data_IF_290016943392
#
_entry.id   IF_290016943392
#
_cell.length_a   1.000
_cell.length_b   1.000
_cell.length_c   1.000
_cell.angle_alpha   90.00
_cell.angle_beta   90.00
_cell.angle_gamma   90.00
#
_symmetry.space_group_name_H-M   'P 1'
#
loop_
_entity.id
_entity.type
_entity.pdbx_description
1 polymer ?
#
# COMPACT_ATOMS: atom_id res chain seq x y z
N UNK A 1 -1.03 4.53 -1.51
CA UNK A 1 -2.05 4.72 -0.22
C UNK A 1 -2.52 3.55 0.19
N UNK A 2 -2.99 3.67 1.48
CA UNK A 2 -2.87 2.50 2.55
C UNK A 2 -4.23 3.45 3.23
N UNK A 3 -5.28 2.44 3.00
CA UNK A 3 -6.46 3.95 3.67
C UNK A 3 -7.32 3.00 4.42
N UNK A 4 -8.13 3.43 5.17
CA UNK A 4 -8.94 2.94 6.13
C UNK A 4 -10.33 3.57 5.92
N UNK A 5 -11.31 2.82 5.19
CA UNK A 5 -12.71 3.69 4.97
C UNK A 5 -13.49 3.58 5.88
N UNK A 6 -14.30 4.44 6.30
CA UNK A 6 -15.32 4.08 7.22
C UNK A 6 -16.71 5.14 6.75
N UNK A 7 -18.11 4.91 7.05
CA UNK A 7 -18.68 5.75 6.20
C UNK A 7 -19.83 5.95 7.62
N UNK A 8 -20.45 7.42 7.60
CA UNK A 8 -21.61 7.34 8.79
C UNK A 8 -23.49 6.32 8.76
N UNK A 9 -23.10 6.43 7.48
CA UNK A 9 -24.04 5.48 6.96
C UNK A 9 -24.39 3.68 6.75
N UNK A 10 -25.11 3.67 5.49
CA UNK A 10 -24.58 2.16 5.29
C UNK A 10 -23.35 1.81 4.31
N UNK A 11 -22.58 0.54 4.16
CA UNK A 11 -21.62 0.42 3.35
C UNK A 11 -22.19 -0.15 1.88
N UNK A 12 -23.39 -0.55 2.27
CA UNK A 12 -23.58 -1.01 0.46
C UNK A 12 -23.97 -0.04 0.20
N UNK A 13 -24.24 1.40 0.84
CA UNK A 13 -24.38 2.29 -0.37
C UNK A 13 -23.31 2.96 -1.66
N UNK A 14 -24.06 2.83 -2.95
CA UNK A 14 -23.93 2.54 -4.19
C UNK A 14 -22.68 3.57 -4.21
N UNK A 15 -22.59 5.05 -3.59
CA UNK A 15 -21.38 5.71 -4.12
C UNK A 15 -20.14 5.75 -3.29
N UNK A 16 -20.43 5.24 -1.75
CA UNK A 16 -19.57 4.53 -1.50
C UNK A 16 -18.79 2.72 -2.24
N UNK A 17 -19.02 2.14 -2.39
CA UNK A 17 -18.94 0.75 -3.30
C UNK A 17 -18.24 1.65 -4.36
N UNK A 18 -18.80 2.69 -5.04
CA UNK A 18 -18.23 3.22 -6.13
C UNK A 18 -16.74 3.80 -6.45
N UNK A 19 -16.75 4.40 -4.92
CA UNK A 19 -15.26 5.57 -4.69
C UNK A 19 -14.56 4.38 -4.07
N UNK A 20 -14.53 3.62 -2.99
CA UNK A 20 -13.72 2.01 -2.96
C UNK A 20 -13.24 1.18 -4.17
N UNK A 21 -14.41 0.96 -4.92
CA UNK A 21 -13.82 0.29 -5.92
C UNK A 21 -13.03 1.47 -7.13
N UNK A 22 -13.07 2.36 -7.62
CA UNK A 22 -12.16 3.68 -7.56
C UNK A 22 -10.96 3.69 -7.36
N UNK A 23 -11.08 4.00 -5.74
CA UNK A 23 -9.36 3.99 -5.27
C UNK A 23 -8.54 2.69 -5.26
N UNK A 24 -9.25 1.66 -5.22
CA UNK A 24 -8.82 0.41 -6.04
C UNK A 24 -8.35 0.01 -7.27
N UNK A 25 -9.12 0.40 -8.17
CA UNK A 25 -8.81 0.59 -9.55
C UNK A 25 -7.59 1.18 -9.66
N UNK A 26 -7.46 2.58 -8.92
CA UNK A 26 -6.05 3.14 -8.90
C UNK A 26 -4.99 2.83 -8.21
N UNK A 27 -4.90 1.51 -7.46
CA UNK A 27 -3.95 0.77 -6.75
C UNK A 27 -3.85 1.13 -5.55
N UNK A 28 -4.82 2.04 -4.81
CA UNK A 28 -4.31 2.42 -3.12
C UNK A 28 -5.08 0.83 -2.67
N UNK A 29 -4.87 0.80 -1.71
CA UNK A 29 -4.94 -0.61 -0.29
C UNK A 29 -6.02 0.14 0.03
N UNK A 30 -7.91 -0.29 0.12
CA UNK A 30 -8.74 0.41 0.84
C UNK A 30 -9.51 -0.52 1.57
N UNK A 31 -9.49 -0.57 2.83
CA UNK A 31 -10.49 -1.36 3.40
C UNK A 31 -11.53 -0.77 4.28
N UNK A 32 -13.15 -1.30 4.17
CA UNK A 32 -14.14 -0.88 4.69
C UNK A 32 -14.35 -1.34 6.53
N UNK A 33 -14.57 -0.24 6.90
CA UNK A 33 -14.89 -0.83 8.45
C UNK A 33 -15.71 0.29 8.84
N UNK A 34 -16.89 -0.59 9.66
CA UNK A 34 -17.93 0.47 10.39
C UNK A 34 -17.24 1.10 11.42
N UNK A 35 -18.25 2.60 11.38
CA UNK A 35 -17.69 3.80 11.93
C UNK A 35 -17.43 3.51 13.78
N UNK A 36 -18.62 2.54 14.18
CA UNK A 36 -18.88 2.23 15.42
C UNK A 36 -17.54 1.14 15.88
N UNK A 37 -17.12 0.72 15.29
CA UNK A 37 -15.74 -0.39 15.19
C UNK A 37 -14.35 0.17 15.37
N UNK A 38 -14.27 0.99 14.52
CA UNK A 38 -12.58 2.05 14.20
C UNK A 38 -11.86 2.29 15.70
N UNK A 39 -12.77 3.24 16.61
CA UNK A 39 -12.40 3.02 18.13
C UNK A 39 -12.03 1.87 18.54
N UNK A 40 -12.48 0.89 18.39
CA UNK A 40 -12.20 -0.36 19.12
C UNK A 40 -11.07 -1.03 18.51
N UNK A 41 -11.13 -0.83 16.86
CA UNK A 41 -9.82 -1.01 16.26
C UNK A 41 -8.50 -0.79 16.41
N UNK A 42 -8.78 0.65 16.47
CA UNK A 42 -7.47 1.64 16.31
C UNK A 42 -6.37 1.59 18.00
N UNK A 43 -7.86 1.46 19.30
CA UNK A 43 -7.29 1.14 20.72
C UNK A 43 -6.92 -0.47 21.12
N UNK A 44 -7.66 -1.40 20.45
CA UNK A 44 -7.48 -3.03 21.18
C UNK A 44 -7.12 -3.77 20.45
N UNK A 45 -7.10 -3.45 19.10
CA UNK A 45 -7.17 -4.68 18.16
C UNK A 45 -5.58 -4.95 17.91
N UNK A 46 -4.87 -5.81 17.59
CA UNK A 46 -3.25 -6.00 18.03
C UNK A 46 -3.49 -6.16 16.46
N UNK A 47 -4.22 -6.09 15.47
CA UNK A 47 -3.89 -6.14 14.11
C UNK A 47 -3.57 -4.40 13.54
N UNK A 48 -4.32 -3.49 14.66
CA UNK A 48 -3.50 -2.31 14.23
C UNK A 48 -2.53 -1.87 14.35
N UNK A 49 -1.75 -2.26 15.26
CA UNK A 49 -0.05 -1.75 15.68
C UNK A 49 0.22 -2.53 14.53
N UNK A 50 0.38 -3.70 13.77
CA UNK A 50 0.57 -4.03 12.21
C UNK A 50 0.14 -3.48 11.16
N UNK A 51 -1.01 -2.80 10.75
CA UNK A 51 -1.12 -1.75 10.47
C UNK A 51 -0.17 -0.82 9.58
N UNK A 52 -0.49 -0.25 8.32
CA UNK A 52 0.52 0.94 7.87
C UNK A 52 -0.62 1.47 7.02
N UNK A 53 -1.39 2.50 7.66
CA UNK A 53 -2.45 3.62 6.85
C UNK A 53 -1.87 4.90 6.64
N UNK A 54 -2.24 5.31 5.81
CA UNK A 54 -1.94 6.81 5.36
C UNK A 54 -2.61 7.69 5.96
N UNK A 55 -3.98 6.98 5.30
CA UNK A 55 -5.22 8.11 5.77
C UNK A 55 -5.99 7.15 6.30
N UNK A 56 -6.96 8.39 7.34
CA UNK A 56 -8.26 7.93 7.41
C UNK A 56 -9.62 8.77 6.50
N UNK A 57 -10.05 7.86 5.90
CA UNK A 57 -11.44 8.34 4.28
C UNK A 57 -12.92 8.37 5.45
N UNK A 58 -13.29 8.98 5.66
CA UNK A 58 -14.69 9.23 6.35
C UNK A 58 -15.84 9.69 5.64
N UNK A 59 -16.78 8.89 5.28
CA UNK A 59 -17.92 9.12 4.19
C UNK A 59 -18.98 10.08 5.35
N UNK A 60 -19.20 11.07 5.35
CA UNK A 60 -20.60 11.98 6.18
C UNK A 60 -21.39 11.74 5.52
N UNK A 61 -22.53 10.96 4.76
CA UNK A 61 -23.41 10.48 4.01
C UNK A 61 -24.59 10.82 5.04
N UNK A 62 -25.94 11.17 4.70
CA UNK A 62 -27.24 11.30 5.09
C UNK A 62 -27.83 10.15 5.85
N UNK A 63 -27.71 9.72 6.80
CA UNK A 63 -28.02 8.45 7.61
C UNK A 63 -29.63 8.05 7.22
N UNK A 64 -29.57 6.70 6.51
CA UNK A 64 -31.17 6.50 5.68
C UNK A 64 -32.55 5.69 6.80
N UNK A 65 -31.65 5.97 8.48
CA UNK A 65 -32.80 5.49 9.07
C UNK A 65 -33.08 7.19 9.53
N UNK A 66 -32.53 7.87 9.45
CA UNK A 66 -33.02 9.41 9.93
C UNK A 66 -33.09 10.29 8.84
N UNK A 67 -34.19 11.18 9.12
CA UNK A 67 -34.39 12.30 8.69
C UNK A 67 -33.25 13.75 9.07
N UNK A 68 -32.64 12.98 9.61
CA UNK A 68 -31.59 14.03 10.29
C UNK A 68 -30.13 14.08 9.35
N UNK A 69 -30.12 15.64 9.49
CA UNK A 69 -28.90 16.02 9.15
C UNK A 69 -27.82 16.11 9.70
N UNK A 70 -27.28 15.63 10.81
CA UNK A 70 -25.84 15.56 11.87
C UNK A 70 -25.23 14.67 11.39
N UNK A 71 -24.90 14.43 10.46
CA UNK A 71 -24.09 13.21 9.73
C UNK A 71 -22.47 13.39 9.98
N UNK A 72 -22.22 15.19 9.46
CA UNK A 72 -20.89 15.54 9.91
C UNK A 72 -20.63 15.88 11.25
N UNK A 73 -21.10 16.08 12.31
CA UNK A 73 -21.11 16.55 13.72
C UNK A 73 -20.61 14.78 14.45
N UNK A 74 -21.36 13.86 14.09
CA UNK A 74 -21.07 13.09 14.47
C UNK A 74 -18.99 12.42 13.94
N UNK A 75 -19.20 12.75 12.31
CA UNK A 75 -17.74 12.39 12.10
C UNK A 75 -16.57 13.38 13.04
N UNK A 76 -17.23 14.61 13.20
CA UNK A 76 -16.37 15.56 14.26
C UNK A 76 -16.16 14.81 15.71
N UNK A 77 -17.47 14.40 16.03
CA UNK A 77 -16.98 13.79 16.92
C UNK A 77 -15.65 12.73 17.63
N UNK A 78 -16.14 11.43 15.98
CA UNK A 78 -15.39 10.53 16.13
C UNK A 78 -13.72 11.38 15.72
N UNK A 79 -13.48 12.22 15.00
CA UNK A 79 -12.27 12.67 15.05
C UNK A 79 -11.15 13.25 16.40
N UNK A 80 -12.04 13.55 16.93
CA UNK A 80 -12.09 14.57 18.50
C UNK A 80 -11.37 13.42 19.23
N UNK A 81 -12.40 11.96 18.97
CA UNK A 81 -12.12 10.86 19.97
C UNK A 81 -10.88 10.40 19.21
N UNK A 82 -10.62 10.08 18.38
CA UNK A 82 -9.27 9.53 17.23
C UNK A 82 -8.11 10.59 17.68
N UNK A 83 -8.28 11.61 17.96
CA UNK A 83 -7.22 12.79 18.16
C UNK A 83 -6.51 12.63 19.54
N UNK A 84 -7.87 12.04 20.20
CA UNK A 84 -7.51 11.56 21.64
C UNK A 84 -6.55 10.36 22.45
N UNK A 85 -5.96 9.41 21.12
CA UNK A 85 -5.76 7.83 21.00
C UNK A 85 -4.65 8.39 21.95
N UNK A 86 -4.24 7.45 22.76
CA UNK A 86 -2.84 7.38 23.87
C UNK A 86 -1.75 7.56 22.57
N UNK A 87 -0.34 7.80 22.91
CA UNK A 87 0.36 7.49 22.29
C UNK A 87 1.08 5.92 21.72
N UNK A 88 1.31 5.33 22.52
CA UNK A 88 1.13 3.64 22.72
C UNK A 88 0.20 3.31 21.27
N UNK A 89 -0.93 4.02 20.86
CA UNK A 89 -1.36 3.87 19.89
C UNK A 89 -0.79 3.83 18.63
N UNK A 90 0.09 3.17 18.22
CA UNK A 90 0.94 3.33 16.75
C UNK A 90 0.61 2.28 16.06
N UNK A 91 1.24 2.39 14.87
CA UNK A 91 1.81 1.50 13.71
C UNK A 91 2.25 0.57 13.82
N UNK A 92 3.01 -0.19 12.99
CA UNK A 92 4.06 -1.26 12.53
C UNK A 92 5.20 -0.15 12.25
N UNK A 93 5.32 0.82 11.71
CA UNK A 93 6.31 1.70 11.45
C UNK A 93 6.62 3.13 12.44
N UNK A 94 5.56 2.79 13.73
CA UNK A 94 6.07 3.37 14.76
C UNK A 94 4.64 5.33 14.50
N UNK A 95 4.20 5.13 14.06
CA UNK A 95 3.45 6.46 13.31
C UNK A 95 2.82 6.35 14.24
N UNK A 96 2.08 7.34 14.89
CA UNK A 96 0.94 7.62 16.14
C UNK A 96 -0.61 7.05 15.04
N UNK A 97 -1.21 6.47 15.53
CA UNK A 97 -2.22 6.20 14.58
C UNK A 97 -3.50 7.43 14.75
N UNK A 98 -3.03 8.57 16.03
CA UNK A 98 -3.74 10.39 15.89
C UNK A 98 -3.40 10.88 15.19
N UNK A 99 -2.14 10.91 14.61
CA UNK A 99 -1.43 12.07 13.76
C UNK A 99 -1.43 12.00 12.57
N UNK A 100 -2.76 10.73 11.54
CA UNK A 100 -2.45 10.64 10.43
C UNK A 100 -3.67 11.40 9.94
N UNK A 101 -3.77 11.60 8.35
CA UNK A 101 -4.83 12.77 8.03
C UNK A 101 -6.10 11.53 8.16
N UNK A 102 -7.16 12.55 9.20
CA UNK A 102 -8.42 12.40 9.10
C UNK A 102 -9.41 12.91 7.76
N UNK A 103 -10.13 12.75 6.89
CA UNK A 103 -10.48 13.19 5.72
C UNK A 103 -12.27 13.03 5.79
N UNK A 104 -12.99 13.78 5.74
CA UNK A 104 -14.56 13.74 5.70
C UNK A 104 -14.78 13.80 4.79
N UNK A 105 -15.53 13.24 3.55
CA UNK A 105 -16.13 13.58 2.56
C UNK A 105 -17.76 14.34 2.99
N UNK A 106 -18.13 15.48 3.32
CA UNK A 106 -19.15 16.07 3.12
C UNK A 106 -19.86 16.54 2.30
N UNK A 107 -21.35 17.06 1.69
CA UNK A 107 -22.15 18.02 0.71
C UNK A 107 -22.66 18.94 2.28
N UNK A 108 -22.38 18.95 3.77
CA UNK A 108 -23.00 19.88 4.20
C UNK A 108 -22.57 21.19 4.54
N UNK A 109 -23.46 22.19 4.02
CA UNK A 109 -22.79 23.58 3.82
C UNK A 109 -22.46 23.84 5.53
N UNK A 110 -20.82 24.67 5.21
CA UNK A 110 -19.87 24.80 6.68
C UNK A 110 -21.04 26.09 7.36
N UNK A 111 -21.47 26.71 6.83
CA UNK A 111 -22.26 27.78 7.07
C UNK A 111 -22.60 28.24 8.76
N UNK A 112 -22.85 26.76 9.26
CA UNK A 112 -23.37 26.66 10.54
C UNK A 112 -22.17 26.16 11.95
N UNK A 113 -21.39 27.20 12.33
CA UNK A 113 -20.54 26.73 13.67
C UNK A 113 -19.23 26.08 13.82
N UNK A 114 -18.94 25.28 12.55
CA UNK A 114 -17.67 24.11 12.90
C UNK A 114 -16.21 24.68 12.57
N UNK A 115 -15.69 25.74 11.99
CA UNK A 115 -14.95 25.81 11.40
C UNK A 115 -13.59 25.87 12.27
N UNK A 116 -13.72 26.85 13.56
CA UNK A 116 -12.96 26.55 14.68
C UNK A 116 -12.62 24.91 15.04
N UNK A 117 -13.77 23.82 15.12
CA UNK A 117 -13.41 22.52 15.87
C UNK A 117 -12.73 21.72 14.42
N UNK A 118 -13.17 22.05 13.17
CA UNK A 118 -12.59 21.23 11.66
C UNK A 118 -11.01 21.66 12.22
N UNK A 119 -10.58 23.42 12.30
CA UNK A 119 -9.30 23.19 12.07
C UNK A 119 -8.72 23.12 13.84
N UNK A 120 -9.06 22.60 14.81
CA UNK A 120 -8.70 22.37 16.31
C UNK A 120 -8.45 20.46 16.04
N UNK A 121 -9.42 19.80 15.38
CA UNK A 121 -9.26 18.50 14.92
C UNK A 121 -8.13 18.14 13.73
N UNK A 122 -7.58 19.18 13.44
CA UNK A 122 -6.73 19.16 11.71
C UNK A 122 -7.80 18.17 10.74
N UNK A 123 -9.05 18.07 10.83
CA UNK A 123 -9.82 17.27 9.64
C UNK A 123 -9.60 18.07 8.41
N UNK A 124 -9.76 17.30 7.29
CA UNK A 124 -9.98 17.84 5.63
C UNK A 124 -10.98 17.33 5.47
N UNK A 125 -11.84 18.37 5.03
CA UNK A 125 -12.97 18.14 4.65
C UNK A 125 -13.04 18.06 2.85
N UNK A 126 -13.53 17.35 2.42
CA UNK A 126 -13.80 17.04 0.91
C UNK A 126 -15.22 17.42 0.56
N UNK A 127 -15.50 18.12 -0.10
CA UNK A 127 -17.03 18.11 -0.69
C UNK A 127 -17.09 16.70 -2.13
N UNK A 128 -18.42 16.09 -1.69
CA UNK A 128 -18.86 15.32 -2.86
C UNK A 128 -18.44 16.07 -4.26
N UNK A 129 -17.96 15.10 -5.25
CA UNK A 129 -18.71 15.86 -6.40
C UNK A 129 -18.56 14.56 -7.16
N UNK A 130 -19.36 14.96 -8.72
CA UNK A 130 -19.71 13.64 -9.16
C UNK A 130 -18.29 12.92 -10.28
N UNK A 131 -16.96 13.46 -9.76
CA UNK A 131 -15.75 13.13 -10.39
C UNK A 131 -15.49 12.48 -9.21
N UNK A 132 -15.31 11.22 -8.95
CA UNK A 132 -14.09 10.54 -8.00
C UNK A 132 -12.89 11.01 -7.98
N UNK A 133 -12.09 11.39 -9.13
CA UNK A 133 -11.05 11.72 -9.47
C UNK A 133 -10.15 12.83 -8.84
N UNK A 134 -11.42 13.79 -8.38
CA UNK A 134 -11.08 15.03 -8.23
C UNK A 134 -11.05 15.18 -5.77
N UNK A 135 -11.77 13.91 -5.74
CA UNK A 135 -11.79 13.11 -4.49
C UNK A 135 -10.28 12.86 -3.99
N UNK A 136 -9.99 11.78 -5.42
CA UNK A 136 -8.89 11.20 -5.16
C UNK A 136 -7.79 12.29 -5.30
N UNK A 137 -7.37 13.24 -6.21
CA UNK A 137 -6.56 13.99 -6.03
C UNK A 137 -6.22 14.81 -4.71
N UNK A 138 -7.53 15.53 -3.89
CA UNK A 138 -6.92 15.84 -2.79
C UNK A 138 -7.23 15.60 -1.56
N UNK A 139 -7.46 13.65 -1.86
CA UNK A 139 -6.63 12.72 -0.56
C UNK A 139 -5.59 12.89 -0.79
N UNK A 140 -4.64 12.37 -1.95
CA UNK A 140 -3.48 12.48 -2.05
C UNK A 140 -2.71 13.57 -1.82
N UNK A 141 -3.33 15.30 -2.05
CA UNK A 141 -2.94 16.24 -1.69
C UNK A 141 -2.49 16.19 -0.14
N UNK A 142 -3.34 15.75 0.39
CA UNK A 142 -3.76 15.93 1.90
C UNK A 142 -2.28 14.61 2.33
N UNK A 143 -2.49 13.63 2.09
CA UNK A 143 -1.72 12.58 2.67
C UNK A 143 0.01 12.99 2.44
N UNK A 144 0.38 13.61 0.99
CA UNK A 144 1.51 13.94 0.46
C UNK A 144 1.66 14.99 1.96
N UNK A 145 0.91 15.95 2.18
CA UNK A 145 1.55 17.24 2.86
C UNK A 145 1.73 16.75 4.80
N UNK A 146 1.06 15.44 4.48
CA UNK A 146 1.40 14.87 5.85
C UNK A 146 3.06 13.99 5.72
N UNK A 147 3.01 13.40 5.00
CA UNK A 147 4.19 12.37 4.99
C UNK A 147 5.17 13.60 4.67
N UNK A 148 5.33 14.97 4.10
CA UNK A 148 6.43 16.00 4.24
C UNK A 148 6.32 16.49 5.63
N UNK A 149 5.71 16.37 6.56
CA UNK A 149 5.72 16.71 7.56
C UNK A 149 6.36 15.46 8.90
N UNK A 150 5.85 14.33 8.45
CA UNK A 150 6.22 12.91 9.18
C UNK A 150 7.99 13.21 8.81
N UNK A 151 8.53 13.37 7.67
CA UNK A 151 9.84 12.89 6.70
C UNK A 151 10.70 14.27 7.80
N UNK A 152 10.14 15.36 8.03
CA UNK A 152 10.80 16.54 8.69
C UNK A 152 10.71 15.93 10.23
N UNK A 153 10.14 15.39 10.57
CA UNK A 153 9.73 14.96 12.38
C UNK A 153 10.48 13.82 12.09
N UNK A 154 11.14 12.71 11.47
CA UNK A 154 12.13 12.02 11.40
C UNK A 154 13.22 12.48 11.51
N UNK A 155 13.44 13.24 10.73
CA UNK A 155 14.94 14.53 10.42
C UNK A 155 15.25 15.04 11.79
N UNK A 156 14.62 15.53 12.76
CA UNK A 156 14.80 16.01 13.91
C UNK A 156 14.71 14.88 14.82
N UNK A 157 14.34 13.76 15.22
CA UNK A 157 14.68 12.37 15.47
C UNK A 157 16.10 11.85 14.72
N UNK A 158 16.45 12.04 14.16
CA UNK A 158 17.64 11.38 13.77
C UNK A 158 17.92 10.38 12.58
N UNK A 159 16.44 10.55 11.95
CA UNK A 159 16.11 8.88 11.44
C UNK A 159 16.47 9.59 9.96
N UNK A 160 17.73 8.49 9.24
CA UNK A 160 17.86 9.36 7.91
C UNK A 160 17.02 9.09 7.10
N UNK A 161 16.50 9.73 6.10
CA UNK A 161 16.19 9.85 4.90
C UNK A 161 16.49 10.25 3.38
N UNK A 162 16.43 9.99 2.70
CA UNK A 162 16.65 10.55 1.29
C UNK A 162 15.74 10.64 0.38
N UNK A 163 16.04 11.95 -0.51
CA UNK A 163 14.80 12.45 -1.82
C UNK A 163 15.49 11.62 -3.21
N UNK A 164 15.26 10.95 -3.55
CA UNK A 164 16.11 10.33 -4.71
C UNK A 164 15.21 9.84 -5.84
N UNK A 165 15.22 10.88 -7.28
CA UNK A 165 14.18 10.62 -8.29
C UNK A 165 12.66 10.66 -7.96
N UNK A 166 12.29 10.96 -6.81
CA UNK A 166 11.09 11.10 -6.67
C UNK A 166 10.65 10.33 -5.39
N UNK A 167 11.68 9.64 -5.26
CA UNK A 167 11.18 8.27 -4.30
C UNK A 167 11.75 8.96 -2.39
N UNK A 168 11.20 9.03 -1.45
CA UNK A 168 11.40 9.40 -0.03
C UNK A 168 11.94 7.85 0.73
N UNK A 169 12.98 7.56 0.72
CA UNK A 169 13.67 6.59 1.67
C UNK A 169 13.92 6.91 3.01
N UNK A 170 13.56 5.73 3.54
CA UNK A 170 14.19 5.25 5.23
C UNK A 170 15.57 4.82 5.01
N UNK A 171 16.28 4.75 5.97
CA UNK A 171 17.16 4.25 6.43
C UNK A 171 17.24 4.13 7.76
N UNK A 172 18.16 2.89 8.71
CA UNK A 172 18.19 3.10 9.96
C UNK A 172 19.45 4.18 10.35
N UNK A 173 18.79 5.22 11.57
CA UNK A 173 20.07 5.73 11.68
C UNK A 173 20.98 5.41 12.41
N UNK A 174 22.68 6.11 11.94
CA UNK A 174 24.16 5.53 12.28
C UNK A 174 23.76 5.44 13.96
N UNK A 175 23.34 5.28 14.81
CA UNK A 175 22.77 5.40 16.81
C UNK A 175 21.98 4.52 16.70
N UNK A 176 21.92 3.73 17.29
CA UNK A 176 20.70 2.69 18.15
C UNK A 176 19.34 3.46 18.17
N UNK A 177 18.15 3.32 17.79
CA UNK A 177 17.28 4.24 18.39
C UNK A 177 17.56 4.24 19.67
N UNK A 178 16.84 5.14 20.22
CA UNK A 178 16.16 4.91 21.39
C UNK A 178 14.70 4.82 21.69
N UNK A 179 14.67 3.80 22.39
CA UNK A 179 13.71 2.89 22.94
C UNK A 179 12.62 4.19 23.25
N UNK A 180 12.62 5.09 23.58
CA UNK A 180 12.09 6.01 24.54
C UNK A 180 11.70 7.16 23.66
N UNK A 181 12.18 7.05 22.47
CA UNK A 181 12.03 8.72 21.67
C UNK A 181 10.53 8.50 21.40
N UNK A 182 10.01 9.63 21.32
CA UNK A 182 8.72 10.25 20.75
C UNK A 182 8.63 11.44 20.23
N UNK A 183 7.97 12.00 19.63
CA UNK A 183 7.57 13.09 18.94
C UNK A 183 6.11 13.30 18.69
N UNK A 184 5.72 14.65 17.87
CA UNK A 184 4.27 14.29 16.81
C UNK A 184 3.40 13.71 16.74
N UNK A 185 5.06 13.17 15.32
CA UNK A 185 4.12 11.79 14.44
C UNK A 185 4.80 10.46 14.84
N UNK A 186 5.75 10.25 15.94
CA UNK A 186 6.31 9.20 15.91
C UNK A 186 6.37 8.19 17.49
N UNK A 187 6.31 7.14 17.36
CA UNK A 187 6.13 6.74 19.10
C UNK A 187 7.71 4.96 18.69
N UNK A 188 8.48 5.59 19.47
CA UNK A 188 9.86 4.51 18.99
C UNK A 188 9.35 3.14 19.90
N UNK A 189 8.62 2.86 20.62
CA UNK A 189 8.46 0.94 21.48
C UNK A 189 7.46 0.60 19.95
N UNK A 190 6.76 1.10 19.41
CA UNK A 190 5.75 0.59 18.43
C UNK A 190 6.64 0.53 17.23
N UNK A 191 7.02 1.20 16.84
CA UNK A 191 7.95 0.65 15.32
C UNK A 191 8.68 -0.55 15.31
N UNK A 192 8.38 -1.65 14.85
CA UNK A 192 8.88 -2.87 14.21
C UNK A 192 10.03 -3.09 13.01
N UNK A 193 10.44 -1.86 12.50
CA UNK A 193 10.91 -1.91 11.36
C UNK A 193 12.45 -2.51 12.01
N UNK A 194 12.66 -3.79 11.06
CA UNK A 194 14.22 -4.13 11.07
C UNK A 194 14.78 -3.47 10.30
N UNK A 195 15.05 -2.24 9.86
CA UNK A 195 15.45 -2.25 8.15
C UNK A 195 17.08 -2.62 8.20
N UNK A 196 17.45 -3.22 7.11
CA UNK A 196 19.14 -3.34 7.49
C UNK A 196 19.62 -2.58 6.16
N UNK A 197 18.62 -2.08 5.71
CA UNK A 197 19.11 -1.05 4.67
C UNK A 197 17.91 -0.10 4.38
N UNK A 198 18.24 0.72 2.87
CA UNK A 198 16.69 1.67 2.36
C UNK A 198 15.61 0.75 1.82
N UNK A 199 14.22 1.64 2.88
CA UNK A 199 12.91 0.77 2.28
C UNK A 199 12.14 2.41 2.01
N UNK A 200 11.80 2.19 0.46
CA UNK A 200 10.70 3.66 -0.06
C UNK A 200 9.96 3.50 0.87
N UNK A 201 9.37 4.84 1.11
CA UNK A 201 7.91 4.91 1.69
C UNK A 201 7.38 6.33 1.41
N UNK A 202 7.62 6.71 0.45
CA UNK A 202 6.79 7.84 -0.46
C UNK A 202 7.50 7.66 -1.85
N UNK A 203 6.78 7.93 -3.00
CA UNK A 203 6.93 7.80 -4.43
C UNK A 203 5.90 8.32 -4.88
N UNK A 204 6.39 9.56 -5.71
CA UNK A 204 5.59 10.14 -6.73
C UNK A 204 5.32 9.47 -8.26
N UNK A 205 5.38 10.26 -9.36
CA UNK A 205 5.12 9.51 -10.54
C UNK A 205 6.47 9.39 -11.37
N UNK A 206 7.64 10.49 -10.69
CA UNK A 206 9.03 10.00 -11.22
C UNK A 206 9.92 8.99 -10.75
N UNK A 207 9.59 8.39 -9.41
CA UNK A 207 9.63 7.37 -8.86
C UNK A 207 9.41 5.98 -9.24
N UNK A 208 7.80 6.33 -9.86
CA UNK A 208 7.15 5.10 -10.15
C UNK A 208 7.78 4.93 -11.78
N UNK A 209 8.46 5.74 -12.60
CA UNK A 209 8.78 6.06 -13.74
C UNK A 209 9.94 5.19 -13.39
N UNK A 210 11.05 5.78 -12.44
CA UNK A 210 12.50 5.37 -11.90
C UNK A 210 12.06 3.59 -11.53
N UNK A 211 11.45 3.79 -10.89
CA UNK A 211 11.09 2.43 -10.54
C UNK A 211 10.82 0.69 -11.42
N UNK A 212 10.44 1.44 -12.63
CA UNK A 212 9.94 0.22 -13.66
C UNK A 212 11.23 0.54 -14.27
N UNK A 213 11.90 1.66 -14.56
CA UNK A 213 13.40 1.57 -15.43
C UNK A 213 14.14 0.65 -14.19
N UNK A 214 14.53 0.83 -13.35
CA UNK A 214 15.56 -0.04 -12.37
C UNK A 214 14.76 -1.89 -12.25
N UNK A 215 13.99 -2.31 -12.37
CA UNK A 215 12.92 -3.50 -12.23
C UNK A 215 13.17 -4.44 -13.86
N UNK A 216 12.51 -3.49 -14.77
CA UNK A 216 13.76 -3.70 -15.74
C UNK A 216 14.54 -3.98 -16.52
N UNK A 217 15.70 -3.59 -15.95
CA UNK A 217 17.27 -3.36 -15.78
C UNK A 217 17.56 -4.94 -15.07
N UNK A 218 16.40 -5.05 -13.98
CA UNK A 218 16.97 -6.45 -13.20
C UNK A 218 16.56 -7.95 -13.78
N UNK A 219 15.74 -7.64 -14.46
CA UNK A 219 15.13 -8.63 -15.49
C UNK A 219 16.03 -8.54 -16.74
N UNK A 220 16.33 -7.69 -17.45
CA UNK A 220 17.00 -7.82 -18.20
C UNK A 220 18.78 -8.43 -18.01
N UNK A 221 18.85 -8.18 -17.15
CA UNK A 221 20.89 -8.22 -16.72
C UNK A 221 20.07 -10.00 -15.80
N UNK A 222 18.80 -10.64 -15.41
CA UNK A 222 18.71 -12.36 -14.76
C UNK A 222 19.49 -12.50 -13.63
N UNK A 223 19.04 -11.58 -12.63
CA UNK A 223 19.82 -11.07 -11.46
C UNK A 223 19.17 -12.48 -10.72
N UNK A 224 19.81 -12.47 -9.41
CA UNK A 224 19.17 -13.71 -8.35
C UNK A 224 18.17 -13.83 -7.76
N UNK A 225 17.43 -14.90 -7.39
CA UNK A 225 16.20 -14.57 -6.16
C UNK A 225 17.01 -14.01 -5.35
N UNK A 226 17.85 -14.10 -4.77
CA UNK A 226 18.34 -12.75 -3.69
C UNK A 226 18.19 -11.36 -4.24
N UNK A 227 18.46 -11.03 -5.04
CA UNK A 227 18.52 -9.54 -6.00
C UNK A 227 17.23 -9.43 -5.73
N UNK A 228 16.34 -10.18 -6.20
CA UNK A 228 14.71 -10.18 -6.63
C UNK A 228 14.14 -9.35 -5.27
N UNK A 229 14.54 -10.68 -4.47
CA UNK A 229 14.19 -10.29 -2.88
C UNK A 229 14.29 -8.78 -2.50
N UNK A 230 15.97 -8.82 -2.32
CA UNK A 230 16.42 -7.27 -1.63
C UNK A 230 15.29 -6.49 -2.13
N UNK A 231 15.20 -6.18 -3.79
CA UNK A 231 14.64 -5.21 -4.35
C UNK A 231 12.95 -5.54 -3.84
N UNK A 232 12.27 -6.23 -3.71
CA UNK A 232 10.95 -6.00 -3.18
C UNK A 232 11.00 -5.82 -2.21
N UNK A 233 12.00 -5.94 -0.94
CA UNK A 233 12.02 -5.12 0.42
C UNK A 233 12.14 -4.25 0.49
N UNK A 234 13.00 -3.39 -0.34
CA UNK A 234 13.23 -1.85 -0.64
C UNK A 234 12.28 -1.27 -0.92
N UNK A 235 11.42 -1.94 -2.34
CA UNK A 235 10.22 -1.06 -2.94
C UNK A 235 9.40 -1.98 -2.64
N UNK A 236 8.85 -1.78 -1.04
CA UNK A 236 7.24 -2.91 -1.09
C UNK A 236 6.14 -2.48 -2.28
N UNK A 237 6.01 -1.21 -2.45
CA UNK A 237 4.69 -1.19 -3.57
C UNK A 237 4.46 -1.87 -4.87
N UNK A 238 6.16 -1.99 -5.32
CA UNK A 238 5.26 -3.33 -6.30
C UNK A 238 4.55 -4.56 -6.16
N UNK A 239 4.72 -4.79 -4.96
CA UNK A 239 4.34 -6.18 -4.60
C UNK A 239 2.47 -5.82 -4.19
N UNK A 240 2.74 -5.14 -2.89
CA UNK A 240 1.80 -4.67 -2.24
C UNK A 240 0.76 -4.02 -2.65
N UNK A 241 1.06 -3.67 -4.12
CA UNK A 241 -0.20 -2.90 -5.49
C UNK A 241 -0.81 -4.06 -5.61
N UNK A 242 -0.15 -5.30 -6.07
CA UNK A 242 -0.73 -6.08 -7.09
C UNK A 242 -1.16 -7.04 -5.78
N UNK A 243 -0.93 -7.31 -4.97
CA UNK A 243 -2.11 -8.12 -4.08
C UNK A 243 -2.78 -7.53 -2.99
N UNK A 244 -3.16 -5.72 -3.29
CA UNK A 244 -3.83 -5.04 -2.62
C UNK A 244 -3.67 -5.48 -0.69
N UNK A 245 -2.08 -5.59 -0.38
CA UNK A 245 -2.32 -6.17 1.01
C UNK A 245 -0.93 -5.42 1.65
N UNK A 246 -0.82 -5.20 3.01
CA UNK A 246 0.37 -4.88 3.34
C UNK A 246 1.42 -6.44 3.55
N UNK A 247 2.35 -5.71 2.98
CA UNK A 247 3.29 -6.77 3.27
C UNK A 247 4.36 -7.06 4.29
N UNK A 248 4.51 -8.29 4.61
CA UNK A 248 5.49 -9.02 5.39
C UNK A 248 6.84 -9.80 4.96
N UNK A 249 8.24 -9.52 4.10
CA UNK A 249 9.16 -10.35 4.36
C UNK A 249 9.45 -11.04 4.94
N UNK A 250 9.50 -12.75 4.99
CA UNK A 250 10.30 -13.53 5.55
C UNK A 250 9.81 -13.95 6.87
N UNK A 251 8.01 -14.41 6.98
CA UNK A 251 7.43 -14.62 7.89
C UNK A 251 7.98 -16.01 8.47
N UNK A 252 7.58 -16.02 9.77
CA UNK A 252 9.02 -17.38 10.06
C UNK A 252 7.37 -18.37 11.04
N UNK A 253 7.85 -20.11 10.93
CA UNK A 253 7.33 -20.98 11.45
C UNK A 253 8.48 -20.89 12.97
N UNK A 254 7.68 -21.57 14.06
CA UNK A 254 7.73 -22.28 15.04
C UNK A 254 8.31 -23.60 14.72
N UNK A 255 7.25 -24.36 14.16
CA UNK A 255 7.82 -25.65 13.87
C UNK A 255 8.93 -26.13 13.09
N UNK A 256 9.35 -25.14 12.21
CA UNK A 256 10.09 -25.25 11.12
C UNK A 256 11.00 -24.05 10.85
N UNK A 257 12.24 -24.03 10.41
CA UNK A 257 13.04 -23.05 9.60
C UNK A 257 12.55 -22.67 8.31
N UNK A 258 11.18 -22.58 7.90
CA UNK A 258 10.55 -22.32 6.88
C UNK A 258 9.74 -21.24 6.97
N UNK A 259 9.86 -20.49 6.38
CA UNK A 259 9.80 -18.94 5.78
C UNK A 259 9.41 -18.80 4.52
N UNK A 260 8.30 -17.89 3.91
CA UNK A 260 7.76 -17.84 2.50
C UNK A 260 8.96 -16.53 2.11
N UNK A 261 8.74 -16.09 1.23
CA UNK A 261 9.72 -14.63 0.75
C UNK A 261 8.62 -13.89 1.02
N UNK A 262 7.42 -13.73 0.82
CA UNK A 262 6.55 -12.98 1.73
C UNK A 262 5.10 -13.47 2.06
N UNK A 263 4.40 -12.76 2.37
CA UNK A 263 3.10 -12.64 2.97
C UNK A 263 2.34 -11.47 3.39
N UNK A 264 1.32 -11.43 2.71
CA UNK A 264 0.22 -10.10 2.60
C UNK A 264 -0.90 -10.43 3.68
N UNK A 265 -1.42 -9.29 4.16
CA UNK A 265 -2.34 -8.67 4.86
C UNK A 265 -2.85 -7.99 4.94
N UNK A 266 -4.06 -8.25 5.36
CA UNK A 266 -5.30 -7.19 5.83
C UNK A 266 -5.19 -5.82 6.55
N UNK A 267 -5.57 -5.09 6.06
CA UNK A 267 -5.55 -3.77 7.01
C UNK A 267 -6.05 -4.76 8.29
N UNK A 268 -7.30 -4.71 8.17
CA UNK A 268 -8.31 -5.21 9.31
C UNK A 268 -8.08 -6.77 9.75
N UNK A 269 -6.73 -7.42 9.11
CA UNK A 269 -6.79 -8.17 9.65
C UNK A 269 -7.16 -9.94 9.20
N UNK A 270 -8.17 -10.65 10.08
CA UNK A 270 -8.63 -11.51 9.72
C UNK A 270 -10.05 -11.21 9.32
N UNK A 271 -10.46 -11.24 7.46
CA UNK A 271 -11.92 -10.79 7.06
C UNK A 271 -12.62 -12.03 6.39
N UNK A 272 -13.71 -12.20 6.64
CA UNK A 272 -14.80 -13.10 5.93
C UNK A 272 -14.32 -14.06 5.27
N UNK A 273 -13.34 -13.85 4.02
CA UNK A 273 -13.54 -14.21 2.55
C UNK A 273 -12.17 -14.65 2.62
N UNK A 274 -10.97 -14.54 3.19
CA UNK A 274 -9.43 -14.10 3.00
C UNK A 274 -8.61 -13.90 4.40
N UNK A 275 -7.65 -14.72 4.80
CA UNK A 275 -6.74 -14.04 6.03
C UNK A 275 -5.40 -14.08 5.67
N UNK A 276 -4.63 -14.69 4.81
CA UNK A 276 -3.26 -14.40 4.03
C UNK A 276 -2.92 -14.64 2.94
N UNK A 277 -2.04 -13.98 2.46
CA UNK A 277 -1.36 -14.47 0.96
C UNK A 277 0.29 -15.16 1.47
N UNK A 278 0.64 -16.11 0.81
CA UNK A 278 1.91 -16.56 0.92
C UNK A 278 2.59 -16.10 -0.66
N UNK A 279 3.36 -15.90 -0.76
CA UNK A 279 4.60 -15.76 -1.90
C UNK A 279 5.50 -16.24 -1.80
N UNK A 280 6.35 -17.10 -2.79
CA UNK A 280 7.13 -17.43 -3.27
C UNK A 280 8.09 -16.82 -4.51
N UNK A 281 9.39 -16.50 -4.47
CA UNK A 281 10.05 -16.59 -4.92
C UNK A 281 10.58 -17.31 -5.86
N UNK A 282 10.72 -17.32 -7.27
CA UNK A 282 11.83 -17.55 -7.96
C UNK A 282 12.74 -16.71 -8.98
N UNK A 283 13.71 -17.00 -9.28
CA UNK A 283 14.95 -16.00 -10.27
C UNK A 283 13.75 -15.77 -11.57
N UNK A 284 14.77 -14.71 -12.03
CA UNK A 284 13.47 -14.11 -13.63
C UNK A 284 14.33 -15.23 -14.74
N UNK A 285 15.26 -15.54 -14.80
CA UNK A 285 16.29 -16.27 -15.84
C UNK A 285 15.37 -18.08 -15.53
N UNK A 286 14.58 -18.05 -14.80
CA UNK A 286 14.07 -19.56 -14.69
C UNK A 286 12.65 -20.04 -16.06
N UNK A 287 12.74 -21.19 -16.65
CA UNK A 287 12.04 -21.73 -17.77
C UNK A 287 10.92 -21.92 -16.69
N UNK A 288 9.62 -21.52 -17.16
CA UNK A 288 8.05 -22.36 -16.69
C UNK A 288 8.21 -23.39 -17.11
N UNK A 289 8.01 -23.58 -18.67
CA UNK A 289 7.67 -25.15 -19.49
C UNK A 289 8.92 -25.51 -19.63
N UNK A 290 9.03 -27.00 -19.44
CA UNK A 290 9.91 -27.65 -20.50
C UNK A 290 10.06 -27.88 -21.72
N UNK A 291 11.04 -28.03 -22.29
CA UNK A 291 11.45 -28.14 -23.80
C UNK A 291 10.81 -28.76 -24.61
N UNK A 292 9.98 -29.84 -24.24
CA UNK A 292 9.20 -30.85 -24.72
C UNK A 292 8.64 -30.07 -25.99
N UNK A 293 8.03 -30.53 -26.96
CA UNK A 293 7.38 -30.00 -28.38
C UNK A 293 6.13 -30.47 -28.20
N UNK A 294 5.90 -31.47 -28.23
CA UNK A 294 4.24 -31.70 -28.44
C UNK A 294 3.33 -31.66 -26.79
N UNK A 295 3.83 -31.79 -25.47
CA UNK A 295 3.36 -31.51 -24.60
C UNK A 295 4.20 -31.07 -23.48
N UNK A 296 4.31 -29.54 -23.65
CA UNK A 296 5.44 -28.98 -22.51
C UNK A 296 4.73 -29.07 -20.92
N UNK A 297 5.12 -29.36 -20.12
CA UNK A 297 4.74 -29.57 -18.86
C UNK A 297 5.60 -28.28 -17.49
N UNK A 298 5.09 -28.10 -16.59
CA UNK A 298 5.89 -27.26 -16.62
C UNK A 298 7.40 -28.01 -15.89
N UNK A 299 8.33 -27.18 -15.08
CA UNK A 299 9.84 -27.36 -14.76
C UNK A 299 9.80 -27.97 -13.52
N UNK A 300 11.07 -28.90 -13.44
CA UNK A 300 10.47 -29.72 -11.90
C UNK A 300 11.07 -28.18 -11.06
N UNK A 301 11.48 -27.66 -11.07
CA UNK A 301 11.65 -25.98 -10.31
C UNK A 301 10.66 -25.63 -9.93
N UNK A 302 9.77 -24.87 -11.09
CA UNK A 302 8.33 -24.87 -10.36
C UNK A 302 7.13 -25.81 -9.44
N UNK A 303 7.75 -27.14 -10.33
CA UNK A 303 6.92 -27.56 -9.34
C UNK A 303 7.36 -28.09 -7.64
N UNK A 304 8.77 -27.79 -7.44
CA UNK A 304 9.24 -27.74 -6.40
C UNK A 304 8.84 -26.19 -5.75
N UNK A 305 9.25 -25.37 -6.03
CA UNK A 305 8.43 -24.10 -5.56
C UNK A 305 6.76 -24.04 -5.25
N UNK A 306 5.72 -24.70 -6.10
CA UNK A 306 4.76 -25.14 -5.79
C UNK A 306 4.51 -26.00 -4.83
N UNK A 307 5.22 -26.71 -4.14
CA UNK A 307 4.93 -27.57 -3.30
C UNK A 307 5.42 -27.17 -2.11
N UNK A 308 6.81 -26.33 -2.09
CA UNK A 308 7.37 -25.61 -1.16
C UNK A 308 5.93 -24.60 -0.31
N UNK A 309 5.59 -23.95 -1.35
CA UNK A 309 4.16 -22.84 -0.96
C UNK A 309 3.19 -23.46 -0.37
N UNK A 310 2.74 -25.03 -0.71
CA UNK A 310 2.05 -25.40 -0.04
C UNK A 310 2.09 -25.82 1.19
N UNK A 311 3.12 -26.43 1.48
CA UNK A 311 3.57 -26.53 2.72
C UNK A 311 3.43 -25.59 3.41
N UNK A 312 3.98 -24.38 3.06
CA UNK A 312 4.09 -23.02 3.83
C UNK A 312 2.75 -22.72 4.28
N UNK A 313 1.52 -23.05 3.30
CA UNK A 313 -0.17 -22.70 3.58
C UNK A 313 -0.35 -23.52 4.21
N UNK A 314 0.30 -24.82 4.11
CA UNK A 314 -0.65 -25.72 5.77
C UNK A 314 0.42 -25.74 7.11
N UNK A 315 1.14 -24.90 7.32
CA UNK A 315 2.13 -24.77 8.53
C UNK A 315 1.17 -23.62 8.74
N UNK A 316 0.61 -22.38 8.26
CA UNK A 316 -0.14 -21.25 8.46
C UNK A 316 -0.75 -21.66 9.61
N UNK A 317 -1.50 -22.29 9.97
CA UNK A 317 -2.86 -22.45 10.95
C UNK A 317 -2.14 -24.12 11.94
N UNK A 318 -1.43 -24.08 11.78
CA UNK A 318 -0.48 -25.27 12.61
C UNK A 318 -1.00 -24.84 14.66
N UNK A 319 -1.46 -25.22 15.17
CA UNK A 319 -1.67 -25.27 16.38
C UNK A 319 -0.10 -24.33 17.32
N UNK A 320 0.93 -25.03 17.01
CA UNK A 320 2.22 -24.78 17.35
C UNK A 320 2.66 -23.18 16.65
N UNK A 321 1.85 -22.94 15.43
CA UNK A 321 2.89 -21.77 15.04
C UNK A 321 0.98 -20.39 15.89
N UNK A 322 0.75 -20.53 16.36
CA UNK A 322 -0.34 -19.61 16.88
C UNK A 322 0.25 -18.48 17.31
N UNK A 323 0.90 -18.74 18.40
CA UNK A 323 1.99 -17.80 19.41
C UNK A 323 2.73 -16.76 18.58
N UNK A 324 3.08 -17.52 17.11
CA UNK A 324 4.37 -16.87 16.19
C UNK A 324 3.30 -15.88 15.29
N UNK A 325 2.51 -16.60 14.88
CA UNK A 325 1.39 -15.67 13.75
C UNK A 325 0.48 -15.01 14.24
N UNK A 326 0.37 -14.60 15.59
CA UNK A 326 -0.40 -13.67 16.53
C UNK A 326 0.72 -12.89 16.42
N UNK A 327 1.61 -12.89 16.80
CA UNK A 327 2.64 -11.64 16.94
C UNK A 327 3.46 -11.56 15.78
N UNK A 328 2.99 -11.61 14.37
CA UNK A 328 3.73 -11.74 12.91
C UNK A 328 2.06 -10.78 12.32
N UNK A 329 1.42 -10.98 12.70
CA UNK A 329 0.26 -10.30 11.91
C UNK A 329 -1.02 -9.79 12.40
N UNK A 330 -0.85 -10.31 14.23
CA UNK A 330 -1.65 -9.45 15.17
C UNK A 330 -3.08 -10.31 14.94
N UNK A 331 -3.11 -11.66 14.14
CA UNK A 331 -4.05 -12.66 14.35
C UNK A 331 -3.91 -14.03 13.94
N UNK A 332 -4.23 -15.32 13.94
CA UNK A 332 -4.40 -16.55 13.60
C UNK A 332 -5.08 -16.75 12.19
N UNK A 333 -4.18 -16.41 10.89
CA UNK A 333 -4.85 -16.68 9.53
C UNK A 333 -5.46 -18.27 9.45
N UNK A 334 -6.64 -18.55 9.02
CA UNK A 334 -7.46 -19.73 9.12
C UNK A 334 -6.75 -20.20 7.45
N UNK A 335 -6.88 -19.64 6.66
CA UNK A 335 -6.98 -19.76 4.84
C UNK A 335 -5.78 -19.15 4.13
N UNK A 336 -5.08 -19.83 3.24
CA UNK A 336 -4.11 -18.96 2.67
C UNK A 336 -4.46 -18.71 1.25
N UNK A 337 -3.95 -17.96 0.41
CA UNK A 337 -4.12 -17.77 -0.76
C UNK A 337 -2.04 -17.67 -1.17
N UNK A 338 -2.21 -19.00 -2.00
CA UNK A 338 -0.68 -19.07 -2.60
C UNK A 338 -0.26 -18.48 -3.65
N UNK A 339 1.07 -18.05 -4.04
CA UNK A 339 1.52 -17.71 -5.35
C UNK A 339 2.95 -18.08 -5.35
N UNK A 340 3.54 -18.36 -6.72
CA UNK A 340 4.76 -18.62 -7.41
C UNK A 340 4.72 -17.19 -8.23
N UNK A 341 6.25 -16.41 -7.93
CA UNK A 341 6.31 -15.79 -8.68
C UNK A 341 7.85 -16.25 -9.48
N UNK A 342 7.76 -16.26 -10.78
CA UNK A 342 8.89 -17.12 -11.19
C UNK A 342 9.10 -16.83 -13.21
N UNK A 343 10.19 -16.52 -13.56
CA UNK A 343 10.57 -16.47 -14.77
C UNK A 343 9.96 -14.78 -15.35
N UNK A 344 9.84 -15.19 -16.84
CA UNK A 344 9.32 -14.12 -18.10
C UNK A 344 8.61 -14.93 -18.86
N UNK A 345 7.55 -13.85 -19.26
CA UNK A 345 6.82 -14.23 -20.46
C UNK A 345 7.64 -14.35 -21.57
N UNK A 346 6.94 -15.69 -22.53
CA UNK A 346 7.91 -16.43 -23.31
C UNK A 346 7.02 -15.24 -24.96
N UNK A 347 7.98 -14.97 -25.49
CA UNK A 347 7.85 -14.02 -26.99
C UNK A 347 7.03 -14.80 -27.66
N UNK A 348 7.13 -16.32 -27.72
CA UNK A 348 6.65 -17.20 -28.34
C UNK A 348 4.84 -17.36 -27.86
N UNK A 349 4.12 -16.95 -28.45
CA UNK A 349 2.55 -17.30 -28.06
C UNK A 349 1.99 -18.41 -28.21
N UNK A 350 2.45 -19.60 -29.01
CA UNK A 350 1.98 -21.12 -28.45
C UNK A 350 2.31 -21.04 -27.44
N UNK A 351 3.52 -20.93 -26.72
CA UNK A 351 4.39 -21.08 -25.58
C UNK A 351 3.55 -20.59 -24.43
N UNK A 352 3.20 -19.60 -24.71
CA UNK A 352 2.34 -19.08 -23.60
C UNK A 352 1.17 -19.59 -23.69
N UNK A 353 0.25 -19.84 -24.92
CA UNK A 353 -0.91 -20.52 -24.26
C UNK A 353 -0.99 -22.21 -24.03
N UNK A 354 0.25 -22.90 -23.63
CA UNK A 354 0.47 -23.67 -22.92
C UNK A 354 0.58 -23.27 -21.55
N UNK A 355 1.64 -22.07 -21.24
CA UNK A 355 1.79 -21.93 -19.96
C UNK A 355 -0.14 -21.92 -19.24
N UNK A 356 -1.27 -20.54 -19.70
CA UNK A 356 -2.34 -20.35 -19.24
C UNK A 356 -3.22 -21.99 -19.39
N UNK A 357 -2.69 -22.90 -20.18
CA UNK A 357 -3.43 -24.03 -20.27
C UNK A 357 -3.04 -24.63 -18.78
N UNK A 358 -1.79 -24.86 -18.13
CA UNK A 358 -1.58 -25.15 -17.30
C UNK A 358 -1.28 -24.51 -16.12
N UNK A 359 -1.84 -23.16 -16.16
CA UNK A 359 -2.22 -22.53 -15.30
C UNK A 359 -3.47 -22.96 -14.52
N UNK A 360 -4.47 -22.88 -15.53
CA UNK A 360 -5.93 -23.50 -15.11
C UNK A 360 -5.87 -24.83 -14.61
N UNK A 361 -4.98 -25.85 -14.47
CA UNK A 361 -4.99 -27.14 -14.26
C UNK A 361 -4.51 -27.21 -13.04
N UNK A 362 -3.61 -26.20 -12.59
CA UNK A 362 -3.38 -25.72 -11.15
C UNK A 362 -4.04 -24.33 -10.23
N UNK A 363 -5.60 -24.71 -10.16
CA UNK A 363 -6.76 -23.69 -9.43
C UNK A 363 -6.16 -23.37 -8.17
N UNK A 364 -5.56 -24.28 -7.50
CA UNK A 364 -4.86 -23.78 -5.42
C UNK A 364 -3.73 -22.30 -5.84
N UNK A 365 -3.13 -22.68 -6.61
CA UNK A 365 -1.67 -22.01 -6.83
C UNK A 365 -1.52 -20.91 -8.14
N UNK A 366 -1.55 -19.52 -7.64
CA UNK A 366 -1.40 -18.42 -8.50
C UNK A 366 0.10 -18.39 -8.81
N UNK A 367 0.05 -18.35 -10.41
CA UNK A 367 1.64 -18.74 -11.27
C UNK A 367 2.17 -17.09 -11.69
N UNK A 368 2.30 -16.35 -11.21
CA UNK A 368 2.71 -14.93 -12.03
C UNK A 368 4.41 -14.79 -12.52
N UNK A 369 4.42 -14.09 -13.52
CA UNK A 369 5.78 -13.80 -14.40
C UNK A 369 6.05 -12.29 -13.97
N UNK A 370 7.24 -12.04 -13.86
CA UNK A 370 7.98 -10.76 -13.30
C UNK A 370 7.66 -9.63 -14.67
N UNK A 371 7.54 -10.16 -15.69
CA UNK A 371 6.70 -9.23 -16.73
C UNK A 371 5.01 -8.57 -16.16
N UNK A 372 4.46 -9.55 -15.84
CA UNK A 372 2.92 -8.96 -14.98
C UNK A 372 2.81 -8.11 -14.28
N UNK A 373 4.17 -8.27 -13.61
CA UNK A 373 4.41 -7.80 -12.18
C UNK A 373 5.03 -5.91 -12.78
N UNK A 374 5.56 -5.96 -14.32
CA UNK A 374 6.59 -4.99 -14.72
C UNK A 374 4.96 -3.94 -15.50
N UNK A 375 4.38 -4.97 -15.87
CA UNK A 375 2.77 -4.22 -16.35
C UNK A 375 2.31 -3.79 -15.38
N UNK A 376 1.89 -4.34 -14.30
CA UNK A 376 0.89 -3.53 -13.71
C UNK A 376 1.63 -2.55 -12.88
N UNK A 377 2.87 -2.44 -13.13
CA UNK A 377 3.35 -1.06 -12.27
C UNK A 377 3.58 -0.25 -13.43
N UNK A 378 3.84 -0.40 -15.19
CA UNK A 378 4.33 0.10 -16.08
C UNK A 378 2.42 0.74 -16.24
N UNK A 379 1.32 0.26 -16.32
CA UNK A 379 -0.08 0.96 -16.58
C UNK A 379 -0.11 1.92 -15.20
N UNK A 380 0.37 2.26 -14.10
CA UNK A 380 0.41 2.91 -13.20
C UNK A 380 0.77 4.47 -13.62
N UNK A 381 1.55 4.36 -15.20
CA UNK A 381 2.26 5.76 -15.62
C UNK A 381 1.45 6.13 -16.78
N UNK A 382 0.01 5.47 -17.14
CA UNK A 382 -1.03 5.66 -17.86
C UNK A 382 -2.47 5.66 -17.27
N UNK A 383 -2.92 6.53 -17.98
CA UNK A 383 -2.78 8.11 -18.87
C UNK A 383 -2.65 9.69 -18.18
N UNK A 384 -1.21 9.83 -17.97
CA UNK A 384 -0.89 11.28 -18.17
C UNK A 384 -1.34 12.10 -19.55
N UNK A 385 -2.36 12.32 -20.08
CA UNK A 385 -2.11 13.31 -21.27
C UNK A 385 -0.81 13.80 -21.11
N UNK A 386 -0.04 13.43 -21.86
CA UNK A 386 1.05 14.74 -22.61
C UNK A 386 0.55 15.73 -23.14
N UNK A 387 0.66 17.38 -22.49
CA UNK A 387 0.51 17.81 -23.67
C UNK A 387 1.74 17.69 -24.82
N UNK A 388 0.99 17.44 -26.16
CA UNK A 388 1.75 17.52 -27.06
C UNK A 388 2.73 18.77 -26.95
N UNK A 389 4.36 18.77 -27.24
CA UNK A 389 5.56 19.30 -26.61
C UNK A 389 5.83 20.63 -27.43
N UNK A 390 4.34 20.60 -28.54
CA UNK A 390 4.20 22.38 -29.36
C UNK A 390 3.91 22.95 -28.90
N UNK A 391 3.55 23.23 -27.57
CA UNK A 391 2.47 24.42 -26.65
C UNK A 391 3.93 25.20 -25.88
N UNK A 392 5.37 24.47 -26.01
CA UNK A 392 6.00 25.10 -24.86
C UNK A 392 7.49 26.07 -25.47
N UNK A 393 7.11 26.17 -26.74
CA UNK A 393 7.88 26.95 -27.77
C UNK A 393 7.34 28.87 -27.58
N UNK A 394 5.74 28.78 -27.61
CA UNK A 394 5.73 30.09 -28.16
C UNK A 394 5.48 30.83 -26.84
N UNK A 395 6.46 30.64 -25.55
CA UNK A 395 6.20 31.86 -24.33
C UNK A 395 7.74 31.92 -23.97
N UNK A 396 8.47 31.92 -24.79
CA UNK A 396 9.72 32.47 -24.39
C UNK A 396 10.85 33.15 -25.46
N UNK A 397 10.13 33.87 -26.48
CA UNK A 397 10.26 34.97 -27.30
C UNK A 397 9.27 35.84 -27.57
N UNK A 398 9.13 36.89 -26.35
CA UNK A 398 8.28 38.16 -26.34
C UNK A 398 8.98 39.37 -25.28
N UNK A 399 9.99 39.48 -25.36
CA UNK A 399 10.79 40.44 -24.97
C UNK A 399 11.89 41.11 -25.31
N UNK A 400 11.49 41.81 -26.39
CA UNK A 400 12.26 43.20 -27.00
C UNK A 400 12.45 44.10 -26.57
N UNK A 401 13.40 44.58 -25.97
CA UNK A 401 14.02 45.69 -25.73
C UNK A 401 14.06 46.90 -26.15
N UNK A 402 12.79 47.73 -25.84
CA UNK A 402 12.81 49.50 -26.26
C UNK A 402 13.50 49.86 -25.78
N UNK A 403 14.84 50.50 -26.05
CA UNK A 403 16.16 51.40 -25.87
C UNK A 403 15.47 52.62 -26.68
N UNK A 404 14.81 53.76 -26.34
CA UNK A 404 14.94 54.70 -26.54
C UNK A 404 15.66 55.70 -26.08
N UNK A 405 16.62 55.94 -26.53
CA UNK A 405 17.69 57.15 -26.58
C UNK A 405 17.33 58.42 -27.52
N UNK A 406 17.10 59.57 -27.13
CA UNK A 406 17.41 60.70 -27.82
C UNK A 406 16.66 61.81 -27.10
N UNK A 407 17.75 62.59 -26.40
CA UNK A 407 17.89 63.46 -25.23
C UNK A 407 18.86 64.00 -24.53
#
# INVERSE_FOLDING_TARGET
>A
MNILFTTTGHFEDRDHALLVKTLRDQKHIVESLPLERLMGYLKFDPVSQRAAVDAILCKADTDPETIATYTLPRVLKLAAEFRRLPESCAMRDGRKWKSIPFIAISDQPYHFGYPDEIRKLNVTIIHPTPYPQEIISQVKDTVDEYLKRILEDYRQLGIMFTFEKGRAKLAPALKKKDPEMESAYYYAPADRRNHRGWVTVMRDNEAIAADVEIFQRLLEMKVSEREMQRFFEENPFFLSQLRLGIQTPHPSYRTHRWSPDFAFTSILGASDLRDIDLLELKGPAEELLNQHKNHPGFTALLHKAIDQIRDYGEYVNHPENYRKMMRQFGYIPQSARLAVVLGRDYDDKERMVWVDKRRRQNVDIEIITYDKILETQANQLSPIITPTMTEITSLRFGGAVSTNFLG
#
